data_IF_118050820030
#
_entry.id   IF_118050820030
#
_cell.length_a   1.000
_cell.length_b   1.000
_cell.length_c   1.000
_cell.angle_alpha   90.00
_cell.angle_beta   90.00
_cell.angle_gamma   90.00
#
_symmetry.space_group_name_H-M   'P 1'
#
loop_
_entity.id
_entity.type
_entity.pdbx_description
1 polymer ?
#
# COMPACT_ATOMS: atom_id res chain seq x y z
N UNK A 1 22.87 -30.23 24.18
CA UNK A 1 22.55 -31.22 23.41
C UNK A 1 24.20 -30.86 22.42
N UNK A 2 25.11 -29.71 23.04
CA UNK A 2 25.95 -29.42 22.26
C UNK A 2 27.34 -30.49 22.85
N UNK A 3 27.44 -31.21 23.94
CA UNK A 3 28.40 -31.87 24.22
C UNK A 3 28.53 -33.38 23.62
N UNK A 4 27.87 -33.94 22.54
CA UNK A 4 27.47 -34.69 21.71
C UNK A 4 28.75 -34.97 20.70
N UNK A 5 28.65 -33.77 20.05
CA UNK A 5 29.42 -32.73 18.87
C UNK A 5 31.05 -33.29 19.02
N UNK A 6 31.16 -32.39 20.20
CA UNK A 6 33.06 -32.77 20.74
C UNK A 6 33.63 -34.39 20.51
N UNK A 7 32.83 -35.18 21.41
CA UNK A 7 33.61 -36.49 21.05
C UNK A 7 33.53 -37.48 20.19
N UNK A 8 32.77 -37.02 18.88
CA UNK A 8 32.62 -37.81 17.93
C UNK A 8 33.94 -36.93 16.56
N UNK A 9 33.82 -35.35 16.93
CA UNK A 9 34.90 -35.04 16.52
C UNK A 9 35.92 -35.52 16.94
N UNK A 10 36.49 -35.76 18.13
CA UNK A 10 37.91 -36.05 18.78
C UNK A 10 38.15 -37.86 18.25
N UNK A 11 37.27 -38.52 18.33
CA UNK A 11 37.17 -39.76 18.14
C UNK A 11 37.45 -39.65 16.87
N UNK A 12 37.16 -39.17 15.99
CA UNK A 12 37.55 -39.46 14.29
C UNK A 12 38.72 -39.19 13.53
N UNK A 13 39.39 -37.75 14.84
CA UNK A 13 40.99 -37.34 14.32
C UNK A 13 41.66 -38.61 15.12
N UNK A 14 41.74 -39.33 16.34
CA UNK A 14 42.69 -40.01 16.44
C UNK A 14 42.55 -41.52 15.58
N UNK A 15 41.12 -41.72 15.27
CA UNK A 15 40.97 -43.14 14.08
C UNK A 15 42.00 -42.59 13.35
N UNK A 16 42.03 -41.30 12.10
CA UNK A 16 42.87 -41.04 10.91
C UNK A 16 44.50 -41.00 11.83
N UNK A 17 44.82 -40.21 12.61
CA UNK A 17 46.08 -40.32 13.34
C UNK A 17 46.40 -41.71 13.57
N UNK A 18 45.92 -43.01 13.67
CA UNK A 18 46.60 -44.49 13.98
C UNK A 18 46.73 -44.85 12.33
N UNK A 19 46.03 -44.83 11.40
CA UNK A 19 46.14 -45.18 10.00
C UNK A 19 47.08 -44.40 9.98
N UNK A 20 47.67 -43.07 9.56
CA UNK A 20 48.51 -42.38 9.41
C UNK A 20 49.88 -42.86 9.99
N UNK A 21 50.01 -43.02 10.87
CA UNK A 21 50.80 -43.71 11.74
C UNK A 21 51.13 -45.40 11.03
N UNK A 22 50.72 -45.79 10.89
CA UNK A 22 50.47 -47.46 10.57
C UNK A 22 51.18 -47.64 8.82
N UNK A 23 50.72 -46.61 8.24
CA UNK A 23 51.21 -46.59 6.61
C UNK A 23 52.13 -45.91 6.04
N UNK A 24 52.95 -44.69 7.62
CA UNK A 24 53.93 -44.35 7.29
C UNK A 24 55.24 -45.47 7.46
N UNK A 25 55.06 -46.47 8.82
CA UNK A 25 55.90 -47.21 9.22
C UNK A 25 56.02 -48.30 8.16
N UNK A 26 55.75 -48.32 7.24
CA UNK A 26 55.51 -49.51 5.96
C UNK A 26 56.36 -49.37 4.62
N UNK A 27 56.78 -48.18 4.92
CA UNK A 27 57.93 -47.48 3.54
C UNK A 27 56.69 -47.12 2.01
N UNK A 28 55.41 -47.07 2.23
CA UNK A 28 54.54 -46.94 1.44
C UNK A 28 53.88 -45.53 1.48
N UNK A 29 55.05 -44.74 0.88
CA UNK A 29 54.48 -43.49 0.11
C UNK A 29 53.71 -42.97 -0.36
N UNK A 30 53.20 -43.89 -1.80
CA UNK A 30 52.39 -44.00 -2.63
C UNK A 30 51.02 -43.86 -2.28
N UNK A 31 50.96 -45.16 -0.86
CA UNK A 31 49.67 -45.43 -0.18
C UNK A 31 49.57 -43.67 0.77
N UNK A 32 50.66 -43.66 1.38
CA UNK A 32 49.96 -42.38 2.37
C UNK A 32 49.40 -41.00 1.33
N UNK A 33 50.24 -40.90 0.31
CA UNK A 33 49.92 -39.51 -0.57
C UNK A 33 48.41 -39.97 -0.88
N UNK A 34 47.67 -41.32 -1.51
CA UNK A 34 46.57 -41.45 -1.96
C UNK A 34 45.12 -41.27 -0.73
N UNK A 35 45.92 -41.62 0.45
CA UNK A 35 44.76 -41.45 1.43
C UNK A 35 45.18 -40.22 1.85
N UNK A 36 46.23 -39.02 2.22
CA UNK A 36 46.07 -37.69 1.93
C UNK A 36 45.32 -37.25 0.86
N UNK A 37 45.07 -37.55 -0.10
CA UNK A 37 44.47 -36.77 -1.19
C UNK A 37 42.69 -36.84 -1.09
N UNK A 38 42.41 -38.35 -0.24
CA UNK A 38 41.37 -38.60 -0.35
C UNK A 38 40.80 -37.87 1.27
N UNK A 39 41.47 -37.55 2.60
CA UNK A 39 40.92 -36.98 3.00
C UNK A 39 40.58 -35.16 2.83
N UNK A 40 41.57 -34.76 2.33
CA UNK A 40 41.23 -33.46 1.62
C UNK A 40 40.11 -33.54 0.51
N UNK A 41 39.69 -35.05 -0.41
CA UNK A 41 38.37 -34.80 -1.16
C UNK A 41 37.38 -34.68 -0.14
N UNK A 42 37.51 -35.70 1.06
CA UNK A 42 36.33 -35.81 1.78
C UNK A 42 36.13 -34.56 2.90
N UNK A 43 36.78 -33.77 3.33
CA UNK A 43 36.99 -32.48 3.98
C UNK A 43 36.34 -31.48 2.60
N UNK A 44 36.29 -31.50 1.53
CA UNK A 44 35.87 -29.93 0.15
C UNK A 44 34.53 -30.77 0.25
N UNK A 45 34.22 -32.13 0.31
CA UNK A 45 32.77 -32.34 -0.18
C UNK A 45 31.99 -32.54 1.26
N UNK A 46 32.63 -32.26 2.54
CA UNK A 46 31.70 -31.91 3.86
C UNK A 46 31.65 -30.07 3.66
N UNK A 47 32.71 -29.46 3.32
CA UNK A 47 32.42 -28.17 3.19
C UNK A 47 31.36 -27.63 2.06
N UNK A 48 31.21 -28.93 1.05
CA UNK A 48 30.05 -28.41 -0.23
C UNK A 48 28.66 -28.49 -0.01
N UNK A 49 28.26 -29.79 1.01
CA UNK A 49 27.54 -30.19 1.30
C UNK A 49 26.80 -29.25 2.31
N UNK A 50 28.03 -28.61 3.61
CA UNK A 50 27.42 -27.68 4.85
C UNK A 50 26.70 -26.37 3.88
N UNK A 51 27.34 -26.09 2.62
CA UNK A 51 27.31 -24.73 1.62
C UNK A 51 26.21 -25.22 0.98
N UNK A 52 25.67 -26.25 0.48
CA UNK A 52 24.77 -26.42 -0.33
C UNK A 52 23.38 -26.42 0.87
N UNK A 53 23.37 -26.96 2.06
CA UNK A 53 22.27 -27.11 2.98
C UNK A 53 21.98 -25.30 3.96
N UNK A 54 23.42 -24.56 3.63
CA UNK A 54 22.57 -23.10 3.79
C UNK A 54 22.01 -22.65 2.50
N UNK A 55 22.77 -22.83 1.89
CA UNK A 55 21.95 -21.96 0.27
C UNK A 55 20.82 -22.29 0.02
N UNK A 56 19.83 -23.87 0.23
CA UNK A 56 18.96 -24.76 0.17
C UNK A 56 17.81 -23.76 1.39
N UNK A 57 18.18 -23.53 2.74
CA UNK A 57 17.74 -22.82 3.47
C UNK A 57 17.47 -21.06 3.48
N UNK A 58 18.40 -20.67 3.01
CA UNK A 58 18.57 -19.09 2.65
C UNK A 58 17.33 -19.20 1.21
N UNK A 59 17.16 -19.79 0.13
CA UNK A 59 16.69 -19.53 -0.50
C UNK A 59 14.94 -20.17 -0.17
N UNK A 60 14.95 -21.18 0.25
CA UNK A 60 13.80 -21.29 1.32
C UNK A 60 13.46 -20.18 1.88
N UNK A 61 14.03 -19.24 3.14
CA UNK A 61 13.46 -18.42 3.84
C UNK A 61 13.22 -16.76 2.41
N UNK A 62 13.83 -16.99 1.41
CA UNK A 62 13.93 -15.80 0.91
C UNK A 62 11.86 -16.23 -0.01
N UNK A 63 12.00 -17.36 -0.41
CA UNK A 63 10.64 -17.91 -1.32
C UNK A 63 9.50 -17.30 -0.13
N UNK A 64 9.66 -17.71 0.70
CA UNK A 64 9.13 -17.78 2.15
C UNK A 64 8.13 -15.87 2.39
N UNK A 65 9.16 -15.40 2.69
CA UNK A 65 8.92 -13.68 2.41
C UNK A 65 8.28 -12.92 0.70
N UNK A 66 9.14 -13.86 -0.34
CA UNK A 66 8.45 -13.65 -1.25
C UNK A 66 7.15 -13.16 -1.32
N UNK A 67 6.31 -15.12 -0.84
CA UNK A 67 4.80 -15.22 -0.89
C UNK A 67 4.52 -14.26 0.34
N UNK A 68 4.80 -14.11 1.06
CA UNK A 68 4.45 -12.70 2.64
C UNK A 68 3.96 -11.52 1.70
N UNK A 69 5.42 -11.03 0.67
CA UNK A 69 5.44 -9.49 -0.04
C UNK A 69 3.66 -9.72 -1.13
N UNK A 70 3.64 -10.60 -1.91
CA UNK A 70 2.57 -11.23 -2.42
C UNK A 70 0.77 -10.59 -1.77
N UNK A 71 1.07 -11.75 -0.76
CA UNK A 71 -0.07 -11.65 0.11
C UNK A 71 -0.79 -9.95 0.39
N UNK A 72 0.48 -9.92 0.94
CA UNK A 72 0.35 -8.47 1.73
C UNK A 72 0.01 -7.07 0.41
N UNK A 73 0.56 -7.14 -1.05
CA UNK A 73 0.09 -6.43 -2.38
C UNK A 73 -1.37 -6.70 -2.85
N UNK A 74 -1.77 -8.26 -2.34
CA UNK A 74 -2.75 -8.37 -2.55
C UNK A 74 -4.33 -7.85 -1.71
N UNK A 75 -4.06 -7.97 -0.36
CA UNK A 75 -4.38 -7.24 0.80
C UNK A 75 -4.89 -5.90 0.20
N UNK A 76 -3.38 -5.09 0.62
CA UNK A 76 -3.53 -3.63 0.14
C UNK A 76 -4.49 -3.24 -1.12
N UNK A 77 -4.30 -3.84 -2.28
CA UNK A 77 -5.38 -3.56 -3.41
C UNK A 77 -6.92 -4.21 -3.49
N UNK A 78 -7.05 -5.00 -2.41
CA UNK A 78 -8.22 -5.18 -1.76
C UNK A 78 -9.22 -3.98 -0.79
N UNK A 79 -8.34 -3.78 -0.14
CA UNK A 79 -8.70 -2.49 0.73
C UNK A 79 -8.82 -1.00 0.21
N UNK A 80 -8.10 -1.32 -0.75
CA UNK A 80 -8.55 0.31 -1.30
C UNK A 80 -9.33 -0.01 -2.70
N UNK A 81 -9.14 -0.70 -3.11
CA UNK A 81 -10.47 -1.36 -3.98
C UNK A 81 -11.90 -1.56 -3.20
N UNK A 82 -12.05 -1.42 -2.20
CA UNK A 82 -13.02 -1.64 -1.17
C UNK A 82 -13.21 0.20 -0.45
N UNK A 83 -12.66 0.63 -0.26
CA UNK A 83 -12.21 2.21 -0.01
C UNK A 83 -12.81 2.98 -1.15
N UNK A 84 -12.04 3.07 -2.33
CA UNK A 84 -12.44 3.32 -3.63
C UNK A 84 -14.15 3.10 -4.14
N UNK A 85 -14.65 2.18 -3.85
CA UNK A 85 -15.89 2.22 -4.13
C UNK A 85 -17.32 2.45 -3.15
N UNK A 86 -16.49 2.96 -1.96
CA UNK A 86 -17.25 3.78 -0.50
C UNK A 86 -16.95 4.91 -1.07
N UNK A 87 -15.81 5.58 -1.36
CA UNK A 87 -16.29 6.83 -1.74
C UNK A 87 -16.68 7.52 -3.24
N UNK A 88 -16.35 6.52 -3.87
CA UNK A 88 -17.47 6.71 -5.33
C UNK A 88 -19.14 6.36 -5.25
N UNK A 89 -19.73 5.48 -3.60
CA UNK A 89 -20.76 5.84 -3.62
C UNK A 89 -21.47 6.81 -2.64
N UNK A 90 -20.60 7.42 -1.73
CA UNK A 90 -20.63 8.74 -1.32
C UNK A 90 -20.74 9.93 -2.18
N UNK A 91 -19.84 9.86 -2.82
CA UNK A 91 -19.82 10.95 -4.12
C UNK A 91 -20.64 10.94 -4.88
N UNK A 92 -21.54 10.12 -5.69
CA UNK A 92 -22.80 9.57 -6.16
C UNK A 92 -23.70 10.42 -5.23
N UNK A 93 -23.98 9.75 -3.83
CA UNK A 93 -25.12 10.53 -3.39
C UNK A 93 -25.14 12.31 -2.93
N UNK A 94 -23.94 12.82 -3.03
CA UNK A 94 -23.52 14.31 -2.99
C UNK A 94 -24.22 14.83 -4.19
N UNK A 95 -23.94 13.82 -5.65
CA UNK A 95 -24.00 14.49 -7.08
C UNK A 95 -25.60 14.65 -6.67
N UNK A 96 -26.66 13.48 -6.39
CA UNK A 96 -27.60 13.15 -5.72
C UNK A 96 -28.21 14.59 -5.59
N UNK A 97 -27.88 14.97 -4.24
CA UNK A 97 -28.26 16.07 -3.19
C UNK A 97 -27.81 17.51 -3.82
N UNK A 98 -27.10 17.78 -4.52
CA UNK A 98 -26.77 18.72 -5.13
C UNK A 98 -27.36 19.45 -6.32
N UNK A 99 -28.07 18.10 -7.13
CA UNK A 99 -28.62 18.08 -8.14
C UNK A 99 -29.97 18.48 -8.08
N UNK A 100 -30.49 17.91 -6.73
CA UNK A 100 -31.81 17.75 -6.47
C UNK A 100 -31.88 19.71 -5.62
N UNK A 101 -30.26 20.15 -4.60
CA UNK A 101 -30.78 21.72 -4.42
C UNK A 101 -31.25 22.52 -5.84
N UNK A 102 -29.86 22.06 -6.83
CA UNK A 102 -30.36 23.17 -8.07
C UNK A 102 -31.40 23.10 -8.93
N UNK A 103 -31.89 21.64 -8.88
CA UNK A 103 -33.17 21.85 -10.08
C UNK A 103 -34.51 22.04 -8.91
N UNK A 104 -34.31 22.42 -7.33
CA UNK A 104 -35.74 22.87 -6.57
C UNK A 104 -35.68 24.86 -7.23
N UNK A 105 -34.04 25.31 -6.86
CA UNK A 105 -33.85 26.14 -7.54
C UNK A 105 -34.55 26.71 -9.11
N UNK A 106 -34.57 26.11 -9.97
CA UNK A 106 -34.60 26.10 -11.22
C UNK A 106 -36.68 26.30 -11.23
N UNK A 107 -36.95 25.35 -10.63
CA UNK A 107 -38.89 24.98 -10.35
C UNK A 107 -39.20 25.95 -10.00
N UNK A 108 -38.91 26.13 -8.42
CA UNK A 108 -39.51 27.54 -7.06
C UNK A 108 -39.15 28.59 -7.26
N UNK A 109 -37.35 28.83 -7.74
CA UNK A 109 -36.76 29.98 -7.32
C UNK A 109 -36.40 30.53 -5.85
N UNK A 110 -36.09 29.61 -5.40
CA UNK A 110 -36.43 29.82 -3.84
C UNK A 110 -35.63 28.32 -3.61
N UNK A 111 -34.89 28.38 -2.13
CA UNK A 111 -34.14 27.65 -1.44
C UNK A 111 -34.67 26.24 -0.91
N UNK A 112 -34.50 25.03 -0.96
CA UNK A 112 -35.24 23.83 -0.26
C UNK A 112 -34.15 23.92 1.09
N UNK A 113 -35.22 23.85 2.22
CA UNK A 113 -35.06 24.11 3.13
C UNK A 113 -34.55 22.76 4.11
N UNK A 114 -35.19 21.89 3.49
CA UNK A 114 -35.15 20.48 4.21
C UNK A 114 -33.87 19.31 3.70
N UNK A 115 -33.05 19.67 2.81
CA UNK A 115 -31.75 19.42 2.55
C UNK A 115 -30.34 20.41 2.92
N UNK A 116 -31.40 21.32 3.26
CA UNK A 116 -29.90 23.06 3.27
C UNK A 116 -28.98 22.90 4.24
N UNK A 117 -29.34 22.27 5.45
CA UNK A 117 -28.07 21.84 6.77
C UNK A 117 -26.85 20.62 6.02
N UNK A 118 -27.58 19.54 4.92
CA UNK A 118 -26.48 18.68 4.70
C UNK A 118 -25.70 19.62 3.10
N UNK A 119 -26.57 20.27 2.46
CA UNK A 119 -26.15 20.73 1.53
C UNK A 119 -24.58 22.08 1.86
N UNK A 120 -24.73 22.67 2.81
CA UNK A 120 -23.70 23.76 3.46
C UNK A 120 -22.72 22.35 4.03
N UNK A 121 -22.93 21.67 4.61
CA UNK A 121 -22.63 20.61 5.12
C UNK A 121 -21.27 20.23 4.27
N UNK A 122 -21.67 19.85 3.39
CA UNK A 122 -20.56 18.90 1.69
C UNK A 122 -20.46 20.50 1.26
N UNK A 123 -20.74 21.47 1.34
CA UNK A 123 -20.13 22.45 1.13
C UNK A 123 -19.00 22.94 1.35
N UNK A 124 -18.82 22.51 2.84
CA UNK A 124 -17.99 22.97 4.06
C UNK A 124 -17.02 21.79 3.71
N UNK A 125 -17.25 20.53 3.86
CA UNK A 125 -16.69 19.89 3.64
C UNK A 125 -14.92 19.83 3.16
N UNK A 126 -14.08 19.89 4.24
CA UNK A 126 -12.07 20.43 3.52
C UNK A 126 -11.99 18.92 4.18
N UNK A 127 -11.96 18.24 4.73
CA UNK A 127 -11.82 16.31 5.83
C UNK A 127 -11.66 15.60 4.47
N UNK A 128 -12.09 15.53 3.07
CA UNK A 128 -11.42 14.20 2.22
C UNK A 128 -10.12 14.38 1.71
N UNK A 129 -9.66 13.51 2.61
CA UNK A 129 -7.90 12.84 1.78
C UNK A 129 -8.52 11.55 1.45
N UNK A 130 -7.60 11.38 0.38
CA UNK A 130 -6.94 10.28 -0.36
C UNK A 130 -5.60 9.75 0.68
N UNK A 131 -5.20 8.72 1.05
CA UNK A 131 -4.15 8.09 1.28
C UNK A 131 -3.85 7.18 0.35
N UNK A 132 -2.38 7.96 -0.17
CA UNK A 132 -1.62 7.38 -1.35
C UNK A 132 -0.26 6.53 -0.66
N UNK A 133 -0.23 6.33 0.15
CA UNK A 133 0.66 5.68 1.03
C UNK A 133 1.04 4.24 0.27
N UNK A 134 2.11 4.05 0.28
CA UNK A 134 2.53 2.61 -1.04
C UNK A 134 3.72 1.83 -0.18
N UNK A 135 3.41 1.87 1.05
CA UNK A 135 4.68 1.43 1.89
C UNK A 135 4.70 -0.29 0.98
N UNK A 136 3.63 -1.60 1.24
CA UNK A 136 3.87 -2.34 0.30
C UNK A 136 3.96 -2.36 -1.42
N UNK A 137 4.13 -1.58 -1.72
CA UNK A 137 4.09 -1.61 -3.36
C UNK A 137 5.77 -1.38 -3.23
N UNK A 138 5.98 -0.17 -2.30
CA UNK A 138 7.76 -0.04 -2.44
C UNK A 138 8.44 -1.12 -1.74
N UNK A 139 7.96 -2.07 -0.58
CA UNK A 139 8.99 -2.61 -0.31
C UNK A 139 9.02 -4.07 -1.62
N UNK A 140 7.63 -4.35 -2.24
CA UNK A 140 8.23 -4.95 -3.59
C UNK A 140 8.82 -4.63 -4.52
N UNK A 141 8.52 -3.63 -5.04
CA UNK A 141 9.32 -3.15 -6.34
C UNK A 141 10.95 -2.96 -5.71
N UNK A 142 11.46 -2.72 -4.68
CA UNK A 142 12.24 -2.82 -4.21
C UNK A 142 13.28 -4.48 -4.05
N UNK A 143 12.12 -5.37 -4.04
CA UNK A 143 12.36 -7.08 -3.56
C UNK A 143 12.92 -7.37 -5.16
N UNK A 144 13.67 -8.51 -4.97
CA UNK A 144 14.29 -9.50 -6.14
C UNK A 144 13.21 -10.33 -6.23
N UNK A 145 12.03 -10.25 -5.81
CA UNK A 145 10.69 -10.61 -6.50
C UNK A 145 10.43 -10.10 -7.62
N UNK A 146 10.44 -8.87 -7.97
CA UNK A 146 10.00 -7.80 -8.92
C UNK A 146 10.74 -8.05 -9.87
N UNK A 147 11.93 -8.43 -10.20
CA UNK A 147 12.76 -8.83 -11.24
C UNK A 147 11.94 -10.25 -11.96
N UNK A 148 11.60 -10.99 -11.17
CA UNK A 148 10.87 -12.65 -11.54
C UNK A 148 9.20 -12.04 -11.54
N UNK A 149 8.89 -10.98 -11.43
CA UNK A 149 7.29 -10.69 -12.30
C UNK A 149 7.26 -10.66 -13.35
N UNK A 150 6.69 -10.91 -14.15
CA UNK A 150 6.23 -10.35 -15.96
C UNK A 150 6.02 -9.23 -16.45
N UNK A 151 6.44 -8.65 -16.86
CA UNK A 151 6.69 -7.20 -17.42
C UNK A 151 5.20 -6.89 -17.72
N UNK A 152 4.47 -7.61 -18.38
CA UNK A 152 3.23 -6.98 -18.22
C UNK A 152 2.29 -6.56 -17.03
N UNK A 153 2.58 -7.49 -15.80
CA UNK A 153 1.88 -7.65 -14.50
C UNK A 153 2.65 -6.11 -13.99
N UNK A 154 4.02 -5.92 -14.13
CA UNK A 154 4.57 -4.98 -13.39
C UNK A 154 4.00 -4.00 -13.47
N UNK A 155 4.14 -3.36 -15.63
CA UNK A 155 3.36 -2.72 -15.63
C UNK A 155 2.08 -2.13 -15.25
N UNK A 156 1.28 -2.74 -15.12
CA UNK A 156 -0.07 -2.94 -14.32
C UNK A 156 -0.19 -2.14 -12.94
N UNK A 157 1.04 -3.07 -12.61
CA UNK A 157 0.74 -2.64 -10.85
C UNK A 157 1.04 -1.44 -10.33
N UNK A 158 2.55 -0.64 -11.47
CA UNK A 158 2.86 0.22 -11.95
C UNK A 158 1.65 1.17 -12.13
N UNK A 159 1.11 0.95 -13.13
CA UNK A 159 0.24 1.95 -13.29
C UNK A 159 -0.78 2.21 -12.74
N UNK A 160 -1.24 1.19 -11.57
CA UNK A 160 -2.30 1.39 -10.47
C UNK A 160 -1.48 2.13 -9.47
N UNK A 161 -0.17 2.40 -8.93
CA UNK A 161 0.38 2.81 -7.93
C UNK A 161 0.70 4.09 -8.25
N UNK A 162 1.59 4.64 -9.46
CA UNK A 162 1.72 5.73 -10.08
C UNK A 162 1.11 6.80 -10.33
N UNK A 163 0.15 5.95 -11.35
CA UNK A 163 -0.38 6.78 -12.32
C UNK A 163 -2.01 6.96 -11.67
N UNK A 164 -2.90 6.01 -11.62
CA UNK A 164 -4.37 6.28 -11.02
C UNK A 164 -4.71 6.77 -9.52
N UNK A 165 -3.46 6.39 -8.69
CA UNK A 165 -3.37 6.95 -7.42
C UNK A 165 -3.03 7.68 -7.07
N UNK A 166 -2.22 8.72 -8.24
CA UNK A 166 -1.53 9.98 -8.02
C UNK A 166 -2.50 10.91 -8.51
N UNK A 167 -3.48 10.72 -10.02
CA UNK A 167 -4.68 11.07 -10.18
C UNK A 167 -6.05 11.44 -9.19
N UNK A 168 -6.40 10.24 -8.60
CA UNK A 168 -7.41 10.63 -7.59
C UNK A 168 -6.52 11.35 -6.25
N UNK A 169 -6.07 11.20 -5.75
CA UNK A 169 -5.19 12.00 -4.86
C UNK A 169 -4.87 13.36 -5.56
N UNK A 170 -5.14 13.67 -6.66
CA UNK A 170 -4.74 15.14 -7.39
C UNK A 170 -6.13 15.63 -7.47
N UNK A 171 -7.22 14.83 -7.60
CA UNK A 171 -8.87 15.46 -7.71
C UNK A 171 -9.35 15.37 -6.17
N UNK A 172 -8.66 14.58 -5.53
CA UNK A 172 -9.32 15.11 -3.68
C UNK A 172 -8.79 16.50 -3.26
N UNK A 173 -7.17 16.69 -4.14
CA UNK A 173 -6.60 17.85 -3.12
C UNK A 173 -7.11 18.68 -3.90
N UNK A 174 -7.97 18.98 -5.15
CA UNK A 174 -8.55 20.18 -5.37
C UNK A 174 -9.97 20.46 -4.81
N UNK A 175 -10.53 18.93 -4.85
CA UNK A 175 -11.72 19.16 -4.28
C UNK A 175 -11.80 19.63 -2.56
N UNK A 176 -10.42 19.62 -2.26
CA UNK A 176 -10.91 20.12 -0.56
C UNK A 176 -10.44 21.60 -0.68
N UNK A 177 -9.45 21.97 -1.70
CA UNK A 177 -8.77 23.67 -1.44
C UNK A 177 -10.27 23.88 -1.81
N UNK A 178 -11.01 23.58 -3.03
CA UNK A 178 -12.27 24.02 -3.33
C UNK A 178 -13.32 24.23 -2.08
N UNK A 179 -13.44 23.11 -1.56
CA UNK A 179 -14.27 23.22 -0.23
C UNK A 179 -13.86 24.16 0.94
N UNK A 180 -11.96 24.32 0.97
CA UNK A 180 -11.62 25.67 1.59
C UNK A 180 -11.86 26.64 1.57
N UNK A 181 -12.25 26.87 0.49
CA UNK A 181 -11.92 28.44 -0.65
C UNK A 181 -13.46 28.85 -0.89
N UNK A 182 -14.67 27.50 -0.62
CA UNK A 182 -15.98 28.02 -0.61
C UNK A 182 -16.06 28.23 1.22
N UNK A 183 -15.98 27.87 1.99
CA UNK A 183 -15.47 28.19 3.70
C UNK A 183 -15.21 29.18 4.02
N UNK A 184 -14.22 29.88 3.32
CA UNK A 184 -13.60 31.03 3.91
C UNK A 184 -13.96 32.06 3.32
N UNK A 185 -14.47 32.07 1.62
CA UNK A 185 -14.94 33.15 1.21
C UNK A 185 -16.32 33.29 1.28
N UNK A 186 -17.36 32.02 1.36
CA UNK A 186 -18.95 32.28 1.03
C UNK A 186 -19.29 32.40 2.44
N UNK A 187 -19.61 30.74 3.04
CA UNK A 187 -20.03 30.31 4.20
C UNK A 187 -19.47 30.99 5.47
N UNK A 188 -18.05 31.58 5.67
CA UNK A 188 -17.86 31.71 7.12
C UNK A 188 -18.63 33.66 6.59
N UNK A 189 -18.56 34.27 5.99
CA UNK A 189 -18.76 35.67 6.16
C UNK A 189 -20.36 35.82 6.07
N UNK A 190 -20.97 35.40 5.33
CA UNK A 190 -22.67 34.77 5.76
C UNK A 190 -23.07 34.08 6.53
N UNK A 191 -21.89 34.11 7.44
CA UNK A 191 -22.98 33.14 9.23
C UNK A 191 -23.42 31.92 8.53
N UNK A 192 -23.13 31.47 7.59
CA UNK A 192 -23.99 29.84 6.87
C UNK A 192 -22.76 28.92 7.40
N UNK A 193 -21.91 28.67 8.24
CA UNK A 193 -20.98 27.44 9.06
C UNK A 193 -22.01 27.24 9.72
N UNK A 194 -22.46 27.70 10.56
CA UNK A 194 -23.01 27.38 12.00
C UNK A 194 -24.29 26.89 12.09
N UNK A 195 -24.46 25.34 11.59
CA UNK A 195 -25.91 24.81 11.48
C UNK A 195 -26.64 24.36 12.57
N UNK A 196 -26.49 24.72 13.31
CA UNK A 196 -27.10 24.48 14.77
C UNK A 196 -28.74 25.78 14.31
N UNK A 197 -28.58 27.03 13.28
CA UNK A 197 -29.33 27.70 13.64
C UNK A 197 -30.27 26.92 12.52
N UNK A 198 -32.06 27.50 12.47
CA UNK A 198 -32.50 26.90 12.02
C UNK A 198 -32.41 26.70 10.11
N UNK A 199 -33.01 26.18 9.58
CA UNK A 199 -33.20 26.03 8.22
C UNK A 199 -33.80 27.27 7.18
N UNK A 200 -34.32 28.07 8.11
CA UNK A 200 -35.14 29.17 7.70
C UNK A 200 -34.30 30.22 7.70
N UNK A 201 -33.51 30.15 8.64
CA UNK A 201 -32.67 31.22 9.17
C UNK A 201 -31.56 30.87 8.14
N UNK A 202 -31.08 30.38 8.15
CA UNK A 202 -29.86 29.70 7.01
C UNK A 202 -30.56 30.45 5.40
N UNK A 203 -31.58 29.85 4.95
CA UNK A 203 -32.30 30.32 3.96
C UNK A 203 -32.40 31.48 3.71
N UNK A 204 -33.00 32.53 4.72
CA UNK A 204 -33.13 33.91 4.70
C UNK A 204 -31.93 34.50 4.71
N UNK A 205 -30.99 34.04 4.85
CA UNK A 205 -29.34 34.63 4.88
C UNK A 205 -28.83 34.24 3.49
N UNK A 206 -29.06 33.02 2.49
CA UNK A 206 -28.73 32.89 0.77
C UNK A 206 -29.68 33.67 0.22
N UNK A 207 -31.17 33.65 0.53
CA UNK A 207 -31.29 34.29 -0.15
C UNK A 207 -31.24 35.97 -0.23
N UNK A 208 -30.22 36.74 -0.02
CA UNK A 208 -29.85 37.87 0.23
C UNK A 208 -29.01 38.14 -1.05
N UNK A 209 -28.18 36.87 -1.69
CA UNK A 209 -27.45 36.79 -2.67
C UNK A 209 -27.28 35.31 -3.24
N UNK A 210 -28.62 34.94 -3.60
CA UNK A 210 -28.49 33.28 -4.13
C UNK A 210 -27.95 33.44 -4.89
N UNK A 211 -27.21 33.88 -6.03
CA UNK A 211 -26.96 33.50 -7.18
C UNK A 211 -24.98 32.78 -6.53
N UNK A 212 -24.61 33.44 -5.46
CA UNK A 212 -23.27 33.09 -5.03
C UNK A 212 -23.37 31.89 -4.37
N UNK A 213 -24.72 31.50 -3.67
CA UNK A 213 -25.23 30.00 -3.39
C UNK A 213 -25.22 28.82 -4.21
N UNK A 214 -25.68 29.44 -5.43
CA UNK A 214 -26.34 28.45 -6.90
C UNK A 214 -24.90 27.83 -7.41
N UNK A 215 -23.91 29.24 -7.53
CA UNK A 215 -22.42 29.15 -8.07
C UNK A 215 -21.96 28.37 -7.16
N UNK A 216 -21.43 28.39 -6.27
CA UNK A 216 -20.47 27.50 -5.40
C UNK A 216 -21.57 25.86 -5.25
N UNK A 217 -22.74 25.50 -4.99
CA UNK A 217 -23.25 24.81 -5.46
C UNK A 217 -22.58 23.97 -6.83
N UNK A 218 -22.87 23.97 -7.73
CA UNK A 218 -22.76 23.84 -9.22
C UNK A 218 -21.29 23.90 -9.30
N UNK A 219 -20.57 24.41 -9.03
CA UNK A 219 -18.69 23.88 -8.73
C UNK A 219 -18.82 22.87 -8.00
N UNK A 220 -19.31 22.85 -7.31
CA UNK A 220 -19.00 21.71 -5.98
C UNK A 220 -19.53 20.77 -7.13
N UNK A 221 -20.63 20.82 -7.52
CA UNK A 221 -21.13 19.60 -8.10
C UNK A 221 -20.36 19.19 -9.71
N UNK A 222 -19.84 19.88 -10.17
CA UNK A 222 -18.51 19.95 -11.55
C UNK A 222 -17.23 19.25 -10.75
N UNK A 223 -16.80 19.47 -9.62
CA UNK A 223 -15.80 18.82 -8.65
C UNK A 223 -16.30 17.12 -8.41
N UNK A 224 -17.59 17.01 -7.89
CA UNK A 224 -17.60 15.88 -7.36
C UNK A 224 -18.00 14.84 -8.91
N UNK A 225 -18.37 15.63 -9.66
CA UNK A 225 -18.57 14.91 -11.09
C UNK A 225 -17.52 14.22 -11.62
N UNK A 226 -16.17 14.84 -11.36
CA UNK A 226 -14.50 14.27 -11.72
C UNK A 226 -13.94 13.63 -11.30
N UNK A 227 -14.53 13.42 -9.83
CA UNK A 227 -14.17 12.19 -8.76
C UNK A 227 -14.83 10.89 -9.48
N UNK A 228 -15.77 10.83 -10.12
CA UNK A 228 -16.77 9.56 -10.56
C UNK A 228 -16.63 9.28 -11.90
#
# INVERSE_FOLDING_TARGET
EMYSCGFLYLSMINFFKKIRKKLLSKNKFSSYIIYAVGEIILVVVGILIALQINNWNETRKQRLHEIELVKLLITDLEDRKAENIADRNSGLSMVDIFRKSLKYWEDNNDIDTTNLKIVLGLLASDDWYYHNETPTYNRLSNSALWEKIPDSLAMQVNDIYYSRFTVIKTVFENSREYATTCKINYLRPNGLINLNQSSISLKNKILKNPEDFISYVQLSLANVISLN
#
